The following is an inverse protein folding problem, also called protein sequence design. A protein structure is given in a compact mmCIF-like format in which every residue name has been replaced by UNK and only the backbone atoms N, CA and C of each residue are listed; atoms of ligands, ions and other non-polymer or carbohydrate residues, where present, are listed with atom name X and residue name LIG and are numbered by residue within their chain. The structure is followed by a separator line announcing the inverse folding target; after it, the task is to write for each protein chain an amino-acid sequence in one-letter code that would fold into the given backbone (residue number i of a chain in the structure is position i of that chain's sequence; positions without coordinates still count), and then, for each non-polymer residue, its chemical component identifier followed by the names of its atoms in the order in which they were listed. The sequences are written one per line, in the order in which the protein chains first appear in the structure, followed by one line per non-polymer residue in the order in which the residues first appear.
data_IF_765543592388
#
_entry.id   IF_765543592388
#
_cell.length_a   1.000
_cell.length_b   1.000
_cell.length_c   1.000
_cell.angle_alpha   90.00
_cell.angle_beta   90.00
_cell.angle_gamma   90.00
#
_symmetry.space_group_name_H-M   'P 1'
#
loop_
_entity.id
_entity.type
_entity.pdbx_description
1 polymer ?
#
# COMPACT_ATOMS: atom_id res chain seq x y z
N UNK A 1 15.65 8.07 -11.84
CA UNK A 1 16.47 8.33 -10.66
C UNK A 1 16.99 7.13 -9.41
N UNK A 2 16.52 6.27 -9.22
CA UNK A 2 17.40 4.74 -8.02
C UNK A 2 18.86 4.86 -9.11
N UNK A 3 18.79 4.45 -10.12
CA UNK A 3 20.28 4.57 -10.88
C UNK A 3 21.13 5.66 -10.53
N UNK A 4 20.55 6.75 -10.73
CA UNK A 4 21.39 8.10 -10.53
C UNK A 4 21.97 8.07 -9.43
N UNK A 5 20.99 7.65 -8.29
CA UNK A 5 21.75 7.27 -6.91
C UNK A 5 22.44 6.39 -6.80
N UNK A 6 22.52 4.88 -6.90
CA UNK A 6 23.11 4.14 -7.03
C UNK A 6 24.40 4.13 -7.71
N UNK A 7 24.61 5.17 -9.35
CA UNK A 7 25.79 5.53 -9.85
C UNK A 7 26.60 5.94 -9.25
N UNK A 8 26.47 6.95 -7.77
CA UNK A 8 27.33 7.94 -6.92
C UNK A 8 27.54 7.14 -5.67
N UNK A 9 26.33 6.61 -4.83
CA UNK A 9 26.43 5.68 -4.07
C UNK A 9 26.12 3.84 -4.31
N UNK A 10 26.60 3.58 -4.22
CA UNK A 10 26.10 1.66 -4.72
C UNK A 10 25.52 1.06 -3.82
N UNK A 11 25.72 1.42 -2.26
CA UNK A 11 25.31 1.01 -1.20
C UNK A 11 24.01 1.79 -0.45
N UNK A 12 23.40 2.88 -1.43
CA UNK A 12 22.28 3.52 -0.89
C UNK A 12 21.55 2.67 -1.11
N UNK A 13 20.04 2.45 0.01
CA UNK A 13 19.16 1.87 -0.47
C UNK A 13 17.90 2.82 -0.53
N UNK A 14 17.55 2.19 -1.46
CA UNK A 14 16.52 3.24 -2.23
C UNK A 14 14.82 2.39 -1.44
N UNK A 15 14.26 3.59 -1.38
CA UNK A 15 12.13 3.38 -0.91
C UNK A 15 11.65 4.05 -1.91
N UNK A 16 10.87 3.16 -2.22
CA UNK A 16 9.73 3.78 -2.86
C UNK A 16 8.35 2.89 -3.14
N UNK A 17 7.34 3.73 -3.48
CA UNK A 17 7.37 4.79 -4.15
C UNK A 17 6.34 6.09 -3.29
N UNK A 18 6.37 5.71 -1.99
CA UNK A 18 5.89 6.56 -0.70
C UNK A 18 4.15 7.05 -1.49
N UNK A 19 3.71 5.89 -1.98
CA UNK A 19 2.34 6.05 -2.15
C UNK A 19 1.76 6.59 -0.89
N UNK A 20 0.55 7.18 -1.18
CA UNK A 20 -0.30 8.34 -0.25
C UNK A 20 -1.23 7.65 0.24
N UNK A 21 -1.57 6.10 0.19
CA UNK A 21 -2.74 5.49 0.25
C UNK A 21 -3.69 4.36 -0.19
N UNK A 22 -4.62 4.21 0.20
CA UNK A 22 -5.38 2.57 -0.70
C UNK A 22 -5.46 3.05 -1.64
N UNK A 23 -6.15 4.35 -2.31
CA UNK A 23 -6.64 4.41 -3.62
C UNK A 23 -5.01 4.19 -4.69
N UNK A 24 -3.73 4.98 -3.69
CA UNK A 24 -3.14 5.13 -4.78
C UNK A 24 -2.20 3.33 -5.00
N UNK A 25 -2.57 2.40 -4.06
CA UNK A 25 -2.40 1.19 -3.94
C UNK A 25 -3.33 0.38 -5.79
N UNK A 26 -4.27 0.48 -5.60
CA UNK A 26 -5.47 0.18 -6.15
C UNK A 26 -4.95 0.25 -7.71
N UNK A 27 -5.20 1.69 -8.21
CA UNK A 27 -5.18 2.25 -9.87
C UNK A 27 -4.20 3.51 -9.77
N UNK A 28 -3.41 3.60 -8.60
CA UNK A 28 -2.44 4.99 -9.14
C UNK A 28 -3.41 6.29 -9.27
N UNK A 29 -4.16 6.07 -7.83
CA UNK A 29 -4.99 7.19 -7.60
C UNK A 29 -6.19 7.49 -9.69
N UNK A 30 -6.83 6.56 -9.82
CA UNK A 30 -7.49 6.64 -10.98
C UNK A 30 -6.63 6.88 -12.37
N UNK A 31 -5.24 6.80 -12.02
CA UNK A 31 -4.51 7.40 -13.75
C UNK A 31 -5.24 6.63 -14.88
N UNK A 32 -5.29 7.10 -15.39
CA UNK A 32 -6.10 6.93 -16.91
C UNK A 32 -5.24 5.99 -17.40
N UNK A 33 -4.05 5.48 -18.02
CA UNK A 33 -3.56 4.69 -18.56
C UNK A 33 -2.94 3.30 -17.39
N UNK A 34 -3.85 3.44 -16.58
CA UNK A 34 -4.06 1.88 -15.40
C UNK A 34 -5.11 1.01 -16.41
N UNK A 35 -6.05 1.70 -16.87
CA UNK A 35 -7.42 0.56 -17.27
C UNK A 35 -6.23 -0.31 -18.82
N UNK A 36 -6.04 0.64 -19.32
CA UNK A 36 -4.76 -0.38 -20.94
C UNK A 36 -3.69 -1.05 -20.21
N UNK A 37 -3.18 -0.74 -18.87
CA UNK A 37 -1.92 -1.85 -18.62
C UNK A 37 -2.54 -2.92 -18.24
N UNK A 38 -3.68 -2.69 -17.22
CA UNK A 38 -4.52 -3.79 -16.64
C UNK A 38 -5.25 -4.63 -17.49
N UNK A 39 -5.75 -4.40 -18.71
CA UNK A 39 -6.63 -5.06 -19.80
C UNK A 39 -5.01 -5.77 -20.71
N UNK A 40 -4.12 -5.18 -20.85
CA UNK A 40 -3.19 -6.07 -21.50
C UNK A 40 -1.96 -7.10 -20.34
N UNK A 41 -2.39 -6.57 -19.18
CA UNK A 41 -1.86 -7.77 -18.16
C UNK A 41 -2.77 -7.79 -16.74
N UNK A 42 -3.67 -8.86 -17.19
CA UNK A 42 -4.89 -8.80 -16.19
C UNK A 42 -4.11 -10.17 -15.28
N UNK A 43 -2.93 -10.26 -14.80
CA UNK A 43 -2.48 -10.75 -13.53
C UNK A 43 -2.05 -9.86 -12.98
N UNK A 44 -1.92 -8.65 -13.29
CA UNK A 44 -1.54 -7.80 -11.78
C UNK A 44 -3.06 -7.22 -11.30
N UNK A 45 -2.98 -7.32 -9.94
CA UNK A 45 -4.34 -7.22 -9.37
C UNK A 45 -4.61 -5.77 -8.64
N UNK A 46 -3.68 -5.46 -8.73
CA UNK A 46 -3.31 -3.71 -8.28
C UNK A 46 -1.90 -2.91 -8.92
N UNK A 47 -2.02 -1.93 -8.68
CA UNK A 47 -0.75 -1.22 -9.39
C UNK A 47 0.67 -1.42 -8.71
N UNK A 48 0.11 -1.73 -7.47
CA UNK A 48 1.67 -2.50 -6.71
C UNK A 48 2.14 -3.40 -7.02
N UNK A 49 1.57 -4.25 -7.98
CA UNK A 49 2.17 -5.18 -8.93
C UNK A 49 2.69 -4.98 -9.97
N UNK A 50 2.01 -4.36 -10.81
CA UNK A 50 2.57 -3.38 -11.84
C UNK A 50 4.11 -3.00 -11.57
N UNK A 51 3.57 -1.98 -10.42
CA UNK A 51 5.57 -1.58 -9.73
C UNK A 51 6.23 -1.88 -9.75
N UNK A 52 6.01 -3.18 -8.82
CA UNK A 52 7.18 -4.06 -8.21
C UNK A 52 7.66 -4.31 -9.61
N UNK A 53 6.81 -5.33 -10.55
CA UNK A 53 7.34 -6.16 -11.99
C UNK A 53 8.15 -5.02 -12.51
N UNK A 54 7.96 -3.61 -12.99
CA UNK A 54 8.55 -2.92 -13.68
C UNK A 54 9.99 -3.17 -12.88
N UNK A 55 9.72 -2.85 -11.73
CA UNK A 55 11.15 -2.29 -11.03
C UNK A 55 11.99 -3.55 -10.82
N UNK A 56 11.27 -4.62 -10.91
CA UNK A 56 12.30 -6.41 -11.63
C UNK A 56 12.82 -5.73 -12.67
N UNK A 57 11.91 -5.50 -14.01
CA UNK A 57 12.25 -5.67 -15.14
C UNK A 57 13.87 -4.66 -15.09
N UNK A 58 13.92 -3.06 -14.69
CA UNK A 58 14.74 -2.52 -14.51
C UNK A 58 15.99 -3.14 -14.13
N UNK A 59 16.02 -3.80 -12.98
CA UNK A 59 16.92 -4.84 -12.08
C UNK A 59 17.72 -5.11 -13.20
N UNK A 60 16.78 -5.91 -13.97
CA UNK A 60 17.25 -7.14 -14.93
C UNK A 60 18.55 -6.49 -16.05
N UNK A 61 17.49 -5.11 -16.37
CA UNK A 61 18.14 -4.66 -17.47
C UNK A 61 19.64 -3.56 -16.92
N UNK A 62 19.80 -3.14 -15.88
CA UNK A 62 21.10 -2.55 -15.28
C UNK A 62 21.69 -2.98 -14.32
N UNK A 63 21.46 -4.77 -13.86
CA UNK A 63 22.02 -5.86 -13.56
C UNK A 63 22.43 -5.51 -12.02
N UNK A 64 21.66 -4.54 -11.49
CA UNK A 64 21.77 -4.46 -10.20
C UNK A 64 20.16 -3.87 -9.61
N UNK A 65 19.79 -3.93 -8.37
CA UNK A 65 18.83 -3.67 -7.38
C UNK A 65 18.66 -2.59 -7.63
N UNK A 66 17.33 -1.83 -8.07
CA UNK A 66 16.72 -0.78 -8.14
C UNK A 66 16.04 0.19 -7.38
N UNK A 67 14.90 -0.90 -6.60
CA UNK A 67 14.50 -0.54 -5.04
C UNK A 67 14.71 -2.03 -4.37
N UNK A 68 15.13 -1.29 -3.01
CA UNK A 68 15.55 -2.18 -1.85
C UNK A 68 14.11 -2.18 -0.86
N UNK A 69 13.40 -1.17 -0.63
CA UNK A 69 12.17 -1.43 -0.19
C UNK A 69 11.49 -0.64 -0.46
N UNK A 70 10.07 -0.97 -0.60
CA UNK A 70 8.42 -1.23 -0.74
C UNK A 70 7.85 0.21 -0.02
N UNK A 71 8.13 1.17 0.30
CA UNK A 71 7.60 1.80 1.06
C UNK A 71 6.36 2.81 0.62
N UNK A 72 5.27 2.53 1.28
CA UNK A 72 3.55 3.06 1.05
C UNK A 72 3.42 3.68 2.49
N UNK A 73 2.53 4.50 2.24
CA UNK A 73 1.45 5.44 3.21
C UNK A 73 0.47 4.30 3.28
N UNK A 74 -0.07 3.72 4.92
CA UNK A 74 -1.16 3.06 4.75
C UNK A 74 -2.29 3.97 6.30
N UNK A 75 -3.08 4.64 5.64
CA UNK A 75 -4.04 5.35 6.81
C UNK A 75 -5.54 4.43 6.78
N UNK A 76 -6.09 4.18 8.10
CA UNK A 76 -7.32 3.46 8.01
C UNK A 76 -8.18 4.22 8.25
N UNK A 77 -9.17 4.10 7.97
CA UNK A 77 -10.24 4.62 7.32
C UNK A 77 -11.77 4.45 8.27
N UNK A 78 -11.82 3.62 9.22
CA UNK A 78 -12.47 3.72 10.13
C UNK A 78 -13.55 4.21 10.35
N UNK A 79 -14.90 4.36 10.60
CA UNK A 79 -15.59 5.59 10.82
C UNK A 79 -16.33 5.24 12.37
N UNK A 80 -16.62 6.39 13.26
CA UNK A 80 -16.94 6.36 14.07
C UNK A 80 -18.41 6.28 13.90
N UNK A 81 -19.84 6.49 15.11
CA UNK A 81 -20.86 6.78 15.30
C UNK A 81 -21.44 7.76 14.23
N UNK A 82 -20.65 8.36 14.42
CA UNK A 82 -20.43 10.10 13.64
C UNK A 82 -20.98 9.70 11.92
N UNK A 83 -20.25 8.33 11.40
CA UNK A 83 -20.24 8.22 10.41
C UNK A 83 -19.02 9.14 9.22
N UNK A 84 -18.12 9.07 10.22
CA UNK A 84 -16.68 9.91 9.83
C UNK A 84 -15.56 9.63 10.39
N UNK A 85 -14.40 9.12 9.76
CA UNK A 85 -12.97 9.03 10.05
C UNK A 85 -12.91 9.82 11.57
N UNK A 86 -12.85 10.86 11.76
CA UNK A 86 -12.55 11.60 12.69
C UNK A 86 -14.08 12.51 13.48
N UNK A 87 -13.91 11.21 14.61
CA UNK A 87 -14.95 12.42 15.74
C UNK A 87 -15.00 13.04 16.58
N UNK A 88 -15.40 13.85 16.62
CA UNK A 88 -15.78 15.24 17.26
C UNK A 88 -15.72 15.23 19.19
N UNK A 89 -16.17 13.74 18.80
CA UNK A 89 -16.52 13.23 20.45
C UNK A 89 -15.57 12.33 20.99
N UNK A 90 -14.59 12.78 21.72
CA UNK A 90 -13.29 12.02 22.00
C UNK A 90 -13.55 11.05 23.54
N UNK A 91 -14.89 10.31 23.41
CA UNK A 91 -15.46 9.38 24.42
C UNK A 91 -16.29 8.97 24.05
N UNK A 92 -16.97 8.40 22.65
CA UNK A 92 -18.10 7.79 22.48
C UNK A 92 -17.18 6.45 21.99
N UNK A 93 -17.96 5.14 23.13
CA UNK A 93 -17.85 3.88 22.71
C UNK A 93 -17.39 3.62 21.61
N UNK A 94 -17.86 3.44 20.60
CA UNK A 94 -17.89 3.49 19.57
C UNK A 94 -16.98 3.46 19.00
N UNK A 95 -16.81 5.38 18.51
CA UNK A 95 -15.59 5.89 18.07
C UNK A 95 -14.36 5.23 18.82
N UNK A 96 -14.45 4.64 19.83
CA UNK A 96 -13.15 4.89 20.75
C UNK A 96 -13.03 2.68 20.03
N UNK A 97 -13.83 1.99 20.31
CA UNK A 97 -13.67 0.70 19.50
C UNK A 97 -13.34 0.81 18.34
N UNK A 98 -13.94 1.16 17.18
CA UNK A 98 -13.37 1.23 16.20
C UNK A 98 -11.84 2.18 15.94
N UNK A 99 -11.08 2.81 16.72
CA UNK A 99 -10.08 3.39 16.22
C UNK A 99 -9.21 2.51 16.87
N UNK A 100 -9.50 1.64 18.07
CA UNK A 100 -8.69 0.75 18.54
C UNK A 100 -8.55 -0.56 17.44
N UNK A 101 -9.74 -0.61 17.21
CA UNK A 101 -9.47 -2.19 15.86
C UNK A 101 -9.35 -1.90 14.71
N UNK A 102 -8.92 -0.35 14.01
CA UNK A 102 -8.37 -0.21 13.15
C UNK A 102 -7.03 -0.85 12.73
N UNK A 103 -6.36 -0.71 13.67
CA UNK A 103 -4.85 -1.64 13.46
C UNK A 103 -5.00 -2.77 12.93
N UNK A 104 -6.25 -3.57 13.17
CA UNK A 104 -6.24 -4.65 12.43
C UNK A 104 -6.41 -5.27 11.27
N UNK A 105 -6.52 -3.69 10.30
CA UNK A 105 -6.64 -3.91 9.18
C UNK A 105 -5.55 -4.08 8.74
N UNK A 106 -3.71 -3.46 8.97
CA UNK A 106 -2.90 -4.09 8.96
C UNK A 106 -2.43 -5.74 8.55
N UNK A 107 -3.22 -6.55 9.65
CA UNK A 107 -2.62 -8.10 9.78
C UNK A 107 -3.87 -8.93 10.34
N UNK A 108 -4.95 -8.79 10.21
CA UNK A 108 -6.09 -9.57 10.40
C UNK A 108 -6.68 -9.88 9.98
N UNK A 109 -7.25 -10.79 9.49
CA UNK A 109 -8.14 -11.63 8.48
C UNK A 109 -9.72 -11.85 8.31
N UNK A 110 -9.78 -11.62 9.62
CA UNK A 110 -11.00 -11.47 10.80
C UNK A 110 -11.76 -10.44 11.00
N UNK A 111 -11.03 -9.34 10.92
CA UNK A 111 -11.32 -8.15 10.67
C UNK A 111 -11.94 -7.30 9.36
N UNK A 112 -12.89 -6.50 9.25
CA UNK A 112 -13.71 -5.85 8.62
C UNK A 112 -13.63 -4.61 9.42
N UNK A 113 -12.83 -3.37 8.41
CA UNK A 113 -12.83 -2.13 8.80
C UNK A 113 -14.43 -1.63 8.73
N UNK A 114 -15.24 -0.59 9.16
CA UNK A 114 -15.96 0.41 8.71
C UNK A 114 -15.51 1.50 8.31
N UNK A 115 -15.33 1.12 6.79
CA UNK A 115 -15.12 2.03 5.89
C UNK A 115 -15.25 2.44 4.77
N UNK A 116 -14.90 3.38 3.41
CA UNK A 116 -15.42 3.27 2.36
C UNK A 116 -14.18 2.32 1.87
N UNK A 117 -12.77 1.52 1.64
CA UNK A 117 -12.26 0.97 1.81
C UNK A 117 -12.70 -0.10 1.66
N UNK A 118 -13.73 -1.05 2.91
CA UNK A 118 -14.72 -1.74 2.14
C UNK A 118 -15.31 -2.11 1.64
N UNK A 119 -16.24 -0.54 1.55
CA UNK A 119 -17.63 -0.65 0.80
C UNK A 119 -16.99 -0.63 -1.04
N UNK A 120 -15.59 -0.59 -0.83
CA UNK A 120 -15.05 -0.60 -2.42
C UNK A 120 -14.81 -1.75 -2.67
N UNK A 121 -14.86 -3.12 -1.64
CA UNK A 121 -14.45 -4.46 -1.94
C UNK A 121 -13.60 -5.01 -0.96
N UNK A 122 -13.21 -4.34 -0.32
CA UNK A 122 -11.39 -4.68 0.72
C UNK A 122 -10.94 -5.68 0.20
N UNK A 123 -10.84 -5.60 -1.25
CA UNK A 123 -9.65 -7.24 -1.78
C UNK A 123 -8.60 -6.88 -1.51
N UNK A 124 -7.63 -5.74 -0.70
CA UNK A 124 -6.36 -5.69 -0.03
C UNK A 124 -6.43 -5.67 0.99
N UNK A 125 -7.50 -5.88 1.84
CA UNK A 125 -6.80 -6.26 3.67
C UNK A 125 -7.25 -7.53 3.87
N UNK A 126 -6.26 -7.91 4.97
CA UNK A 126 -5.75 -6.45 5.42
C UNK A 126 -3.97 -7.02 4.64
N UNK A 127 -3.78 -5.17 4.90
CA UNK A 127 -2.78 -4.73 4.05
C UNK A 127 -1.62 -5.38 4.00
N UNK A 128 -1.06 -5.47 4.87
CA UNK A 128 0.66 -6.22 5.42
C UNK A 128 0.65 -7.73 4.34
N UNK A 129 -0.58 -8.63 4.93
CA UNK A 129 -0.31 -9.68 3.89
C UNK A 129 -0.55 -9.49 2.12
N UNK A 130 -1.05 -9.02 1.91
CA UNK A 130 -1.21 -8.02 0.39
C UNK A 130 0.10 -7.46 -0.08
N UNK A 131 0.59 -6.38 0.06
CA UNK A 131 1.60 -6.66 0.12
C UNK A 131 2.65 -7.42 0.22
N UNK A 132 2.86 -8.39 1.30
CA UNK A 132 3.82 -8.72 0.87
C UNK A 132 3.32 -9.98 -0.13
N UNK A 133 2.29 -10.56 -0.48
CA UNK A 133 2.25 -11.43 -1.80
C UNK A 133 2.82 -10.70 -2.96
N UNK A 134 2.57 -9.86 -3.15
CA UNK A 134 2.78 -8.86 -4.10
C UNK A 134 4.29 -8.73 -4.00
N UNK A 135 4.78 -8.41 -3.61
CA UNK A 135 6.69 -8.61 -3.43
C UNK A 135 7.11 -10.04 -3.59
N UNK A 136 6.61 -11.17 -2.87
CA UNK A 136 7.11 -12.38 -3.06
C UNK A 136 6.51 -12.71 -4.49
N UNK A 137 6.01 -12.10 -5.27
CA UNK A 137 5.06 -12.52 -6.30
C UNK A 137 6.21 -11.91 -7.31
N UNK A 138 6.10 -10.68 -7.68
CA UNK A 138 6.43 -9.48 -8.46
C UNK A 138 7.94 -9.17 -8.28
N UNK A 139 8.47 -8.94 -7.08
CA UNK A 139 10.19 -8.73 -6.79
C UNK A 139 10.64 -9.32 -5.30
N UNK A 140 10.90 -10.70 -5.58
CA UNK A 140 11.37 -11.19 -4.30
C UNK A 140 12.60 -10.47 -3.81
N UNK A 141 12.68 -10.39 -2.18
CA UNK A 141 13.32 -9.81 -1.39
C UNK A 141 13.43 -8.87 -1.54
N UNK A 142 12.41 -8.19 -2.13
CA UNK A 142 12.36 -6.09 -1.46
C UNK A 142 11.33 -6.39 -0.38
N UNK A 143 12.28 -5.45 1.06
CA UNK A 143 11.71 -4.99 2.11
C UNK A 143 10.49 -4.59 1.97
N UNK A 144 9.57 -4.09 3.38
CA UNK A 144 8.45 -3.17 3.30
C UNK A 144 8.89 -2.34 4.19
N UNK A 145 8.06 -1.36 4.20
CA UNK A 145 8.19 -0.41 4.75
C UNK A 145 6.57 0.47 4.94
N UNK A 146 5.72 0.89 5.82
CA UNK A 146 5.10 2.02 6.02
C UNK A 146 5.66 3.07 6.95
N UNK A 147 5.92 4.03 6.13
CA UNK A 147 6.66 5.18 6.64
C UNK A 147 6.02 6.32 6.79
N UNK A 148 4.65 6.19 6.82
CA UNK A 148 3.57 7.03 7.07
C UNK A 148 2.71 6.16 7.58
N UNK A 149 1.59 6.24 8.44
CA UNK A 149 0.06 5.66 8.97
C UNK A 149 -0.42 6.81 10.00
N UNK A 150 -1.62 6.31 10.16
CA UNK A 150 -2.86 7.32 11.64
C UNK A 150 -3.52 6.21 11.63
N UNK A 151 -4.05 6.17 13.25
CA UNK A 151 -4.75 5.44 13.84
C UNK A 151 -6.07 5.94 14.70
N UNK A 152 -6.24 7.13 13.83
CA UNK A 152 -6.62 8.34 14.13
C UNK A 152 -7.01 8.63 15.65
N UNK A 153 -6.11 8.49 16.40
CA UNK A 153 -5.63 8.91 18.15
C UNK A 153 -5.60 10.13 18.01
#
# INVERSE_FOLDING_TARGET
MSKAVKDIDPNAEIFGPALFGYGAFTNFADAPDWKEIKNDNPEYKWFIDYYLDEMKKAEDENGRRLLDVLDVHFYTEAKGTCGKRYCEHYGDPDCVYNKLNSTRSFWDDTYTEDSWITDAGAEFLPILPALKESIDTYYPGTKLAITEYDFQG
#
